data_IF_991354108564
#
_entry.id   IF_991354108564
#
_cell.length_a   1.000
_cell.length_b   1.000
_cell.length_c   1.000
_cell.angle_alpha   90.00
_cell.angle_beta   90.00
_cell.angle_gamma   90.00
#
_symmetry.space_group_name_H-M   'P 1'
#
loop_
_entity.id
_entity.type
_entity.pdbx_description
1 polymer ?
#
# COMPACT_ATOMS: atom_id res chain seq x y z
N UNK A 1 25.25 -13.93 54.31
CA UNK A 1 25.43 -13.42 52.82
C UNK A 1 24.48 -14.34 52.16
N UNK A 2 23.50 -13.80 51.40
CA UNK A 2 22.74 -15.09 50.33
C UNK A 2 22.47 -14.24 49.49
N UNK A 3 23.46 -14.27 48.20
CA UNK A 3 22.80 -13.36 47.29
C UNK A 3 21.86 -14.41 46.35
N UNK A 4 20.75 -14.11 46.52
CA UNK A 4 19.51 -14.34 45.41
C UNK A 4 19.57 -13.87 43.63
N UNK A 5 20.39 -14.75 43.16
CA UNK A 5 20.07 -14.55 42.00
C UNK A 5 18.75 -14.67 41.00
N UNK A 6 18.18 -13.42 40.40
CA UNK A 6 16.99 -13.03 40.06
C UNK A 6 17.26 -13.95 38.09
N UNK A 7 16.64 -15.19 38.26
CA UNK A 7 16.56 -15.65 36.85
C UNK A 7 15.75 -14.84 36.53
N UNK A 8 15.98 -13.83 35.30
CA UNK A 8 15.10 -13.32 34.15
C UNK A 8 14.90 -14.55 33.38
N UNK A 9 13.50 -14.68 33.18
CA UNK A 9 12.91 -15.88 32.67
C UNK A 9 12.73 -15.37 30.84
N UNK A 10 13.67 -15.34 29.98
CA UNK A 10 12.89 -15.20 28.85
C UNK A 10 12.10 -15.91 28.37
N UNK A 11 10.85 -15.35 27.74
CA UNK A 11 9.71 -15.88 27.92
C UNK A 11 10.01 -15.56 25.94
N UNK A 12 10.40 -16.49 25.75
CA UNK A 12 10.42 -16.91 23.88
C UNK A 12 8.77 -17.37 23.67
N UNK A 13 8.17 -15.50 23.17
CA UNK A 13 7.12 -15.78 22.73
C UNK A 13 7.02 -16.91 21.36
N UNK A 14 6.67 -18.04 21.47
CA UNK A 14 6.35 -19.06 20.10
C UNK A 14 5.50 -18.11 19.44
N UNK A 15 5.54 -17.49 18.18
CA UNK A 15 4.97 -17.14 17.33
C UNK A 15 3.90 -18.31 17.07
N UNK A 16 2.81 -18.03 17.24
CA UNK A 16 1.43 -19.08 16.65
C UNK A 16 1.77 -18.79 14.93
N UNK A 17 1.86 -19.89 14.13
CA UNK A 17 1.98 -19.59 12.78
C UNK A 17 0.65 -19.05 11.73
N UNK A 18 0.00 -18.96 12.86
CA UNK A 18 -1.60 -18.69 11.79
C UNK A 18 -2.12 -17.10 12.69
N UNK A 19 -1.42 -16.20 12.75
CA UNK A 19 -1.64 -14.89 13.23
C UNK A 19 -2.83 -14.05 12.62
N UNK A 20 -4.07 -14.11 12.68
CA UNK A 20 -4.70 -13.44 11.80
C UNK A 20 -5.43 -11.67 12.14
N UNK A 21 -5.10 -10.33 11.56
CA UNK A 21 -5.06 -9.43 11.95
C UNK A 21 -6.50 -9.14 12.32
N UNK A 22 -7.31 -10.10 11.54
CA UNK A 22 -8.82 -9.34 12.12
C UNK A 22 -9.18 -9.84 13.15
N UNK A 23 -8.68 -10.99 13.81
CA UNK A 23 -8.64 -11.68 15.10
C UNK A 23 -7.92 -10.97 16.36
N UNK A 24 -6.90 -10.00 16.18
CA UNK A 24 -6.11 -9.09 16.90
C UNK A 24 -6.84 -8.06 17.10
N UNK A 25 -7.89 -7.37 16.02
CA UNK A 25 -8.41 -5.75 16.16
C UNK A 25 -9.83 -5.95 16.49
N UNK A 26 -10.70 -6.71 15.69
CA UNK A 26 -11.93 -6.86 15.73
C UNK A 26 -12.80 -7.92 16.74
N UNK A 27 -13.37 -6.72 17.75
CA UNK A 27 -14.14 -7.65 18.66
C UNK A 27 -12.86 -8.17 19.65
N UNK A 28 -11.60 -7.44 19.68
CA UNK A 28 -10.53 -8.57 20.41
C UNK A 28 -10.74 -6.76 21.71
N UNK A 29 -10.94 -7.21 22.95
CA UNK A 29 -11.09 -6.35 23.86
C UNK A 29 -9.53 -5.59 24.36
N UNK A 30 -8.43 -6.16 24.13
CA UNK A 30 -7.07 -5.45 24.20
C UNK A 30 -7.40 -4.33 23.03
N UNK A 31 -7.19 -4.84 22.43
CA UNK A 31 -7.39 -3.71 20.79
C UNK A 31 -8.59 -2.36 21.16
N UNK A 32 -9.54 -3.11 21.39
CA UNK A 32 -10.82 -2.06 21.98
C UNK A 32 -10.56 -1.23 22.71
N UNK A 33 -9.60 -1.31 24.38
CA UNK A 33 -9.71 -0.81 25.29
C UNK A 33 -8.44 -0.21 25.06
N UNK A 34 -7.56 -0.13 24.62
CA UNK A 34 -5.82 0.40 23.54
C UNK A 34 -6.89 1.54 22.86
N UNK A 35 -7.95 1.22 22.31
CA UNK A 35 -8.54 2.53 21.08
C UNK A 35 -9.12 3.11 21.89
N UNK A 36 -9.92 3.25 22.65
CA UNK A 36 -10.55 3.73 23.91
C UNK A 36 -9.84 4.70 24.78
N UNK A 37 -8.55 4.24 25.30
CA UNK A 37 -7.84 4.95 25.45
C UNK A 37 -7.34 6.07 25.16
N UNK A 38 -6.96 5.92 24.13
CA UNK A 38 -6.57 7.36 23.05
C UNK A 38 -7.31 7.83 22.60
N UNK A 39 -9.04 7.35 22.78
CA UNK A 39 -10.02 8.55 21.92
C UNK A 39 -9.95 7.93 20.03
N UNK A 40 -9.65 6.63 19.85
CA UNK A 40 -9.46 6.87 18.50
C UNK A 40 -10.75 6.02 17.88
N UNK A 41 -11.27 6.54 16.75
CA UNK A 41 -12.50 5.95 16.55
C UNK A 41 -12.60 4.90 16.42
N UNK A 42 -13.66 4.05 15.99
CA UNK A 42 -14.09 2.53 15.66
C UNK A 42 -13.08 2.57 14.16
N UNK A 43 -14.21 2.50 13.34
CA UNK A 43 -13.85 2.33 11.72
C UNK A 43 -12.62 3.45 10.80
N UNK A 44 -11.67 2.50 10.37
CA UNK A 44 -10.82 3.09 9.37
C UNK A 44 -11.21 4.33 8.72
N UNK A 45 -12.27 4.18 8.09
CA UNK A 45 -13.21 4.82 6.81
C UNK A 45 -13.17 6.29 7.62
N UNK A 46 -13.53 6.03 8.85
CA UNK A 46 -13.77 7.68 9.88
C UNK A 46 -12.67 7.98 10.59
N UNK A 47 -11.26 7.73 10.32
CA UNK A 47 -10.25 8.09 11.32
C UNK A 47 -9.55 8.67 10.32
N UNK A 48 -7.81 8.99 10.92
CA UNK A 48 -6.67 9.82 10.30
C UNK A 48 -6.16 8.93 9.92
N UNK A 49 -5.02 8.52 8.45
CA UNK A 49 -3.82 8.03 8.12
C UNK A 49 -2.47 8.66 8.88
N UNK A 50 -1.89 8.31 9.36
CA UNK A 50 -0.07 8.77 9.13
C UNK A 50 0.21 8.16 8.16
N UNK A 51 1.00 8.85 7.06
CA UNK A 51 1.35 8.46 6.11
C UNK A 51 3.25 8.48 6.72
N UNK A 52 3.64 7.56 7.30
CA UNK A 52 4.84 7.20 7.67
C UNK A 52 6.20 7.29 6.58
N UNK A 53 5.81 8.30 6.26
CA UNK A 53 7.19 8.58 4.84
C UNK A 53 8.30 7.65 5.34
N UNK A 54 9.23 6.94 4.49
CA UNK A 54 10.53 6.44 4.41
C UNK A 54 10.92 6.14 5.83
N UNK A 55 10.16 5.88 7.07
CA UNK A 55 10.11 5.53 8.27
C UNK A 55 10.37 4.07 8.53
N UNK A 56 10.94 2.99 8.79
CA UNK A 56 11.53 2.12 8.69
C UNK A 56 10.32 1.06 10.21
N UNK A 57 10.06 -0.27 9.77
CA UNK A 57 9.00 -0.58 11.02
C UNK A 57 9.25 -0.79 12.51
N UNK A 58 10.66 -0.63 12.44
CA UNK A 58 11.22 -0.50 14.28
C UNK A 58 11.11 1.00 14.21
N UNK A 59 11.03 2.01 13.46
CA UNK A 59 11.04 3.48 14.15
C UNK A 59 9.56 3.70 14.03
N UNK A 60 8.49 3.06 13.48
CA UNK A 60 7.11 3.36 13.42
C UNK A 60 6.86 2.63 14.73
N UNK A 61 7.46 1.85 15.33
CA UNK A 61 7.19 0.65 16.48
C UNK A 61 7.65 2.02 18.08
N UNK A 62 8.64 2.40 17.56
CA UNK A 62 9.21 3.24 18.79
C UNK A 62 8.19 4.18 19.46
N UNK A 63 7.76 4.91 17.63
CA UNK A 63 7.11 6.26 18.33
C UNK A 63 5.33 5.88 17.97
N UNK A 64 5.06 4.61 18.69
CA UNK A 64 4.31 3.96 18.34
C UNK A 64 2.89 4.64 19.84
N UNK A 65 3.43 5.18 21.10
CA UNK A 65 2.76 5.93 22.09
C UNK A 65 2.32 7.35 21.08
N UNK A 66 3.45 7.85 20.78
CA UNK A 66 3.11 9.26 20.06
C UNK A 66 2.33 9.45 18.86
N UNK A 67 2.18 8.57 18.11
CA UNK A 67 1.15 8.46 16.62
C UNK A 67 -0.02 8.44 17.38
N UNK A 68 -0.50 7.28 18.70
CA UNK A 68 -1.78 6.90 19.16
C UNK A 68 -1.72 8.50 20.10
N UNK A 69 -1.62 9.28 20.94
CA UNK A 69 -1.91 10.31 21.42
C UNK A 69 -1.66 10.85 20.13
N UNK A 70 -1.46 11.62 18.91
CA UNK A 70 -1.60 12.20 18.54
C UNK A 70 -3.15 12.09 17.66
N UNK A 71 -3.56 11.03 17.76
CA UNK A 71 -5.01 10.75 17.09
C UNK A 71 -5.08 9.74 16.13
N UNK A 72 -4.20 9.60 15.52
CA UNK A 72 -3.90 8.56 13.93
C UNK A 72 -4.44 6.88 14.39
N UNK A 73 -5.20 6.79 13.32
CA UNK A 73 -6.06 5.50 13.85
C UNK A 73 -5.69 4.69 12.96
N UNK A 74 -4.49 5.01 11.82
CA UNK A 74 -3.74 3.67 10.86
C UNK A 74 -2.97 4.85 10.54
N UNK A 75 -1.62 3.42 10.41
CA UNK A 75 -0.43 3.70 9.73
C UNK A 75 -0.42 3.59 8.34
N UNK A 76 0.08 4.57 7.31
CA UNK A 76 0.16 3.87 5.83
C UNK A 76 2.03 3.57 6.10
N UNK A 77 2.66 2.75 5.53
CA UNK A 77 4.06 2.47 5.81
C UNK A 77 4.15 2.40 3.75
N UNK A 78 5.50 2.58 4.15
CA UNK A 78 6.44 2.68 2.53
C UNK A 78 6.05 0.71 1.77
N UNK A 79 6.06 0.74 0.65
CA UNK A 79 6.09 -0.92 0.37
C UNK A 79 7.03 -1.98 1.30
N UNK A 80 6.64 -2.97 1.09
CA UNK A 80 7.15 -3.93 2.13
C UNK A 80 7.82 -4.77 1.44
N UNK A 81 7.85 -4.99 0.08
CA UNK A 81 8.33 -6.00 -1.16
C UNK A 81 9.51 -5.73 -1.28
N UNK A 82 10.79 -7.00 -1.43
CA UNK A 82 12.09 -6.84 -2.13
C UNK A 82 12.04 -5.65 -3.15
N UNK A 83 12.48 -4.93 -3.29
CA UNK A 83 13.27 -3.64 -3.77
C UNK A 83 14.77 -3.84 -4.57
N UNK A 84 15.03 -3.03 -5.34
CA UNK A 84 15.89 -2.76 -6.54
C UNK A 84 17.05 -2.15 -4.94
N UNK A 85 18.40 -2.61 -5.05
CA UNK A 85 18.96 -2.56 -4.03
C UNK A 85 20.46 -1.48 -5.13
N UNK A 86 20.43 -0.68 -4.23
CA UNK A 86 21.64 0.89 -4.92
C UNK A 86 22.27 -0.09 -5.76
N UNK A 87 22.42 0.30 -7.35
CA UNK A 87 23.21 0.28 -8.02
C UNK A 87 24.59 1.54 -7.23
N UNK A 88 25.86 1.01 -7.92
CA UNK A 88 26.84 2.14 -7.97
C UNK A 88 26.82 3.37 -8.46
N UNK A 89 25.32 4.50 -7.97
CA UNK A 89 25.64 5.64 -8.40
C UNK A 89 26.11 6.65 -7.70
N UNK A 90 26.30 6.03 -6.53
CA UNK A 90 27.34 6.91 -5.83
C UNK A 90 25.99 8.09 -4.54
N UNK A 91 25.06 7.80 -4.95
CA UNK A 91 23.93 8.83 -4.25
C UNK A 91 23.63 8.36 -3.25
N UNK A 92 23.01 9.27 -2.20
CA UNK A 92 23.02 8.52 -1.11
C UNK A 92 21.26 8.33 -1.12
N UNK A 93 20.30 7.54 0.22
CA UNK A 93 19.57 6.83 -0.28
C UNK A 93 18.14 8.02 -0.53
N UNK A 94 18.43 9.39 0.76
CA UNK A 94 17.38 10.34 0.27
C UNK A 94 16.92 10.42 -1.07
N UNK A 95 18.38 10.58 -2.51
CA UNK A 95 18.77 11.07 -3.35
C UNK A 95 18.09 9.60 -4.20
N UNK A 96 17.60 8.44 -3.78
CA UNK A 96 17.28 7.09 -4.76
C UNK A 96 15.84 6.67 -3.34
N UNK A 97 14.67 7.15 -3.21
CA UNK A 97 13.83 7.32 -2.30
C UNK A 97 12.81 6.60 -3.31
N UNK A 98 12.66 6.47 -4.81
CA UNK A 98 11.70 6.18 -5.58
C UNK A 98 12.13 4.25 -5.56
N UNK A 99 13.40 4.24 -5.15
CA UNK A 99 13.64 2.36 -5.06
C UNK A 99 12.54 1.98 -4.28
N UNK A 100 11.97 2.10 -3.71
CA UNK A 100 11.12 1.97 -2.90
C UNK A 100 9.93 1.33 -3.79
N UNK A 101 9.55 1.92 -4.55
CA UNK A 101 8.82 1.41 -5.94
C UNK A 101 9.30 0.59 -6.73
N UNK A 102 10.11 0.28 -6.54
CA UNK A 102 11.13 -0.80 -7.74
C UNK A 102 10.98 -2.07 -6.99
N UNK A 103 10.01 -2.79 -7.07
CA UNK A 103 10.00 -4.21 -6.68
C UNK A 103 10.91 -5.42 -7.17
N UNK A 104 11.81 -5.92 -6.57
CA UNK A 104 12.52 -7.24 -7.64
C UNK A 104 11.95 -8.65 -7.25
N UNK A 105 10.63 -8.48 -6.20
CA UNK A 105 9.92 -10.37 -6.16
C UNK A 105 9.07 -9.54 -5.08
N UNK A 106 7.95 -10.90 -4.97
CA UNK A 106 7.20 -10.57 -3.70
C UNK A 106 6.99 -11.14 -2.19
N UNK A 107 8.48 -11.05 -1.99
CA UNK A 107 9.08 -11.33 -0.65
C UNK A 107 9.17 -9.75 0.28
N UNK A 108 8.28 -10.43 1.26
CA UNK A 108 8.33 -9.33 2.46
C UNK A 108 10.13 -8.91 3.20
N UNK A 109 10.29 -7.42 2.83
CA UNK A 109 10.92 -6.70 4.03
C UNK A 109 12.13 -6.46 2.88
N UNK A 110 12.89 -5.28 2.90
CA UNK A 110 13.87 -4.60 1.87
C UNK A 110 14.62 -3.63 3.00
N UNK A 111 15.55 -3.25 2.50
CA UNK A 111 16.88 -2.19 3.69
C UNK A 111 15.88 -0.96 3.72
N UNK A 112 14.75 0.12 3.38
CA UNK A 112 14.39 0.77 4.17
C UNK A 112 13.20 0.24 5.57
N UNK A 113 12.83 -0.16 4.84
CA UNK A 113 11.12 -0.60 6.21
C UNK A 113 11.65 -1.71 7.01
N UNK A 114 13.04 -2.88 6.74
CA UNK A 114 13.18 -3.45 7.56
C UNK A 114 13.00 -5.38 7.08
N UNK A 115 12.77 -6.22 7.59
CA UNK A 115 12.92 -7.68 7.86
C UNK A 115 11.08 -7.76 7.97
N UNK A 116 10.77 -8.97 7.71
CA UNK A 116 9.09 -9.59 7.91
C UNK A 116 8.72 -9.72 9.24
N UNK A 117 10.16 -10.08 10.12
CA UNK A 117 10.20 -9.63 11.46
C UNK A 117 9.76 -8.85 12.40
N UNK A 118 9.99 -7.40 11.57
CA UNK A 118 10.33 -6.22 11.92
C UNK A 118 9.14 -5.83 11.91
N UNK A 119 8.00 -6.33 10.66
CA UNK A 119 6.75 -5.87 10.78
C UNK A 119 5.59 -6.56 10.82
N UNK A 120 5.91 -7.99 11.34
CA UNK A 120 5.35 -9.05 12.68
C UNK A 120 5.26 -8.05 13.97
N UNK A 121 6.51 -7.38 14.95
CA UNK A 121 6.87 -6.99 15.74
C UNK A 121 5.79 -5.43 15.72
N UNK A 122 6.05 -4.60 14.93
CA UNK A 122 5.50 -3.42 14.05
C UNK A 122 3.48 -3.94 14.45
N UNK A 123 2.97 -4.72 13.77
CA UNK A 123 1.67 -4.90 13.68
C UNK A 123 1.20 -5.29 15.00
N UNK A 124 1.76 -5.77 15.99
CA UNK A 124 1.43 -6.40 17.16
C UNK A 124 1.94 -5.34 18.48
N UNK A 125 2.59 -3.66 18.37
CA UNK A 125 2.61 -2.79 18.91
C UNK A 125 1.52 -1.94 18.35
N UNK A 126 1.17 -1.73 17.22
CA UNK A 126 0.08 -1.29 16.58
C UNK A 126 -1.51 -1.48 17.47
N UNK A 127 -1.45 -2.61 16.90
CA UNK A 127 -2.69 -3.01 18.14
C UNK A 127 -2.93 -3.03 19.37
N UNK A 128 -1.48 -3.32 19.92
CA UNK A 128 -1.60 -3.36 21.18
C UNK A 128 -1.97 -1.35 21.74
N UNK A 129 -1.89 -0.68 20.82
CA UNK A 129 -1.79 0.79 20.83
C UNK A 129 -3.53 1.38 19.86
N UNK A 130 -4.16 0.41 19.58
CA UNK A 130 -5.54 0.69 18.92
C UNK A 130 -5.25 1.32 17.64
N UNK A 131 -4.13 0.62 17.03
CA UNK A 131 -4.02 1.44 15.77
C UNK A 131 -4.08 0.17 14.93
N UNK A 132 -4.25 0.18 13.42
CA UNK A 132 -4.17 -0.63 12.36
C UNK A 132 -2.86 -0.34 11.46
N UNK A 133 -2.42 -0.79 10.78
CA UNK A 133 -1.24 -1.07 9.72
C UNK A 133 -1.89 -1.06 8.27
N UNK A 134 -1.80 -0.31 7.14
CA UNK A 134 -1.72 -0.19 6.06
C UNK A 134 -0.58 -0.17 5.70
N UNK A 135 -0.27 -1.33 4.17
CA UNK A 135 0.77 -1.15 3.68
C UNK A 135 0.69 -0.62 2.21
N UNK A 136 1.72 -0.41 1.69
CA UNK A 136 1.77 0.24 0.15
C UNK A 136 2.08 -1.04 -0.58
N UNK A 137 1.37 -0.92 -1.72
CA UNK A 137 1.80 -2.36 -2.55
C UNK A 137 1.99 -1.68 -3.80
N UNK A 138 3.25 -2.23 -4.60
CA UNK A 138 3.32 -1.80 -5.88
C UNK A 138 3.08 -2.82 -6.79
N UNK A 139 1.78 -3.34 -7.10
CA UNK A 139 0.53 -4.29 -7.78
C UNK A 139 1.15 -4.25 -9.03
N UNK A 140 1.27 -3.03 -10.07
CA UNK A 140 1.33 -2.75 -11.15
C UNK A 140 2.62 -3.38 -12.24
N UNK A 141 4.03 -3.25 -11.21
CA UNK A 141 5.18 -3.44 -12.36
C UNK A 141 5.77 -3.72 -11.36
N UNK A 142 7.56 -3.78 -11.92
CA UNK A 142 8.56 -4.29 -11.11
C UNK A 142 9.48 -3.28 -11.66
N UNK A 143 10.72 -3.37 -11.22
CA UNK A 143 11.90 -2.43 -11.62
C UNK A 143 11.89 -2.83 -12.68
N UNK A 144 12.59 -1.00 -13.29
CA UNK A 144 13.04 -1.29 -15.03
C UNK A 144 14.44 -2.48 -15.33
N UNK A 145 15.22 -2.17 -14.13
CA UNK A 145 16.45 -2.98 -14.63
C UNK A 145 15.83 -4.59 -14.76
N UNK A 146 15.71 -5.17 -15.78
CA UNK A 146 15.36 -6.93 -15.57
C UNK A 146 16.49 -7.58 -14.77
N UNK A 147 17.94 -7.39 -14.58
CA UNK A 147 18.72 -8.09 -14.36
C UNK A 147 18.82 -8.12 -12.28
N UNK A 148 17.80 -7.11 -12.08
CA UNK A 148 17.89 -6.94 -10.68
C UNK A 148 16.36 -7.87 -10.14
N UNK A 149 15.26 -8.21 -11.19
CA UNK A 149 14.35 -9.21 -10.91
C UNK A 149 14.96 -10.40 -10.99
N UNK A 150 14.39 -11.23 -9.26
CA UNK A 150 14.30 -12.27 -9.22
C UNK A 150 14.28 -13.72 -9.76
N UNK A 151 15.12 -14.67 -10.11
CA UNK A 151 15.05 -15.55 -11.41
C UNK A 151 13.86 -15.78 -11.40
N UNK A 152 13.36 -16.21 -9.82
CA UNK A 152 11.68 -16.76 -10.05
C UNK A 152 10.52 -16.12 -10.53
N UNK A 153 11.19 -14.61 -10.78
CA UNK A 153 10.17 -13.54 -11.60
C UNK A 153 10.04 -13.74 -12.88
N UNK A 154 11.75 -13.60 -13.29
CA UNK A 154 12.45 -13.20 -14.70
C UNK A 154 11.94 -14.66 -15.62
N UNK A 155 10.30 -14.64 -16.09
CA UNK A 155 9.57 -15.04 -16.89
C UNK A 155 9.01 -14.14 -17.87
N UNK A 156 8.89 -13.93 -19.29
CA UNK A 156 8.33 -13.13 -20.13
C UNK A 156 7.11 -12.90 -20.02
N UNK A 157 6.26 -14.57 -19.83
CA UNK A 157 5.11 -14.40 -19.42
C UNK A 157 4.04 -13.56 -18.58
N UNK A 158 5.10 -13.04 -17.76
CA UNK A 158 4.85 -12.35 -16.36
C UNK A 158 4.49 -11.02 -16.23
N UNK A 159 4.88 -10.45 -17.89
CA UNK A 159 5.36 -9.00 -18.30
C UNK A 159 4.52 -8.94 -19.69
N UNK A 160 4.00 -7.33 -19.67
CA UNK A 160 3.59 -7.28 -21.09
C UNK A 160 4.68 -6.87 -21.51
N UNK A 161 5.08 -7.18 -23.30
CA UNK A 161 5.89 -6.88 -23.71
C UNK A 161 5.90 -5.25 -24.34
N UNK A 162 7.52 -4.88 -23.77
CA UNK A 162 7.33 -3.24 -24.00
C UNK A 162 7.84 -3.39 -25.44
N UNK A 163 7.75 -4.32 -26.59
CA UNK A 163 7.62 -3.46 -27.87
C UNK A 163 6.03 -3.36 -28.58
N UNK A 164 5.05 -3.57 -27.27
CA UNK A 164 3.79 -3.28 -27.39
C UNK A 164 3.84 -1.18 -27.39
N UNK A 165 4.22 -0.92 -26.87
CA UNK A 165 4.04 0.60 -26.86
C UNK A 165 5.00 0.93 -27.42
N UNK A 166 5.15 2.82 -27.93
CA UNK A 166 5.95 3.28 -28.41
C UNK A 166 6.80 3.82 -27.09
N UNK A 167 8.17 4.59 -27.68
CA UNK A 167 9.56 4.70 -26.47
C UNK A 167 10.64 3.43 -25.97
N UNK A 168 12.00 3.81 -25.97
CA UNK A 168 12.47 3.12 -25.70
C UNK A 168 12.59 1.97 -24.76
N UNK A 169 11.70 2.40 -23.47
CA UNK A 169 10.92 1.06 -22.65
C UNK A 169 10.33 0.82 -22.85
N UNK A 170 8.92 1.34 -23.89
CA UNK A 170 7.46 0.75 -23.65
C UNK A 170 6.76 1.77 -22.93
N UNK A 171 7.52 3.17 -23.01
CA UNK A 171 6.79 4.32 -21.73
C UNK A 171 6.60 5.26 -22.12
N UNK A 172 6.08 5.35 -23.36
CA UNK A 172 5.10 6.36 -24.26
C UNK A 172 3.96 6.23 -23.96
N UNK A 173 3.24 6.68 -22.85
CA UNK A 173 1.94 6.46 -22.47
C UNK A 173 1.38 7.37 -23.12
N UNK A 174 0.06 6.96 -23.53
CA UNK A 174 -0.88 8.20 -24.30
C UNK A 174 -2.14 7.81 -22.67
N UNK A 175 -2.35 8.95 -22.31
CA UNK A 175 -2.90 8.98 -21.28
C UNK A 175 -4.45 9.30 -21.23
N UNK A 176 -4.93 9.43 -22.89
CA UNK A 176 -6.60 9.19 -23.51
C UNK A 176 -6.75 7.98 -23.96
N UNK A 177 -6.19 7.23 -23.88
CA UNK A 177 -6.08 5.92 -24.43
C UNK A 177 -6.03 4.97 -22.72
N UNK A 178 -7.16 3.88 -22.63
CA UNK A 178 -7.13 3.03 -21.44
C UNK A 178 -5.89 2.13 -21.43
N UNK A 179 -5.76 1.16 -23.10
CA UNK A 179 -5.30 -0.18 -22.99
C UNK A 179 -3.57 0.71 -22.70
N UNK A 180 -3.66 1.54 -23.30
CA UNK A 180 -1.97 2.18 -22.88
C UNK A 180 -1.22 2.65 -21.58
N UNK A 181 -2.64 3.14 -20.95
CA UNK A 181 -2.30 3.22 -19.52
C UNK A 181 -2.48 2.04 -18.73
N UNK A 182 -2.80 0.79 -19.25
CA UNK A 182 -2.79 -0.29 -18.37
C UNK A 182 -1.58 -1.54 -18.94
N UNK A 183 -0.99 -1.52 -20.30
CA UNK A 183 0.12 -2.52 -20.71
C UNK A 183 1.01 -1.57 -20.82
N UNK A 184 1.29 -0.14 -21.11
CA UNK A 184 2.48 0.26 -21.17
C UNK A 184 3.40 0.59 -19.53
N UNK A 185 4.82 0.48 -20.38
CA UNK A 185 5.74 0.23 -19.10
C UNK A 185 6.04 1.77 -18.47
N UNK A 186 4.86 1.98 -17.26
CA UNK A 186 4.90 3.23 -16.41
C UNK A 186 6.75 3.55 -16.42
N UNK A 187 7.00 4.44 -16.98
CA UNK A 187 8.39 4.72 -16.49
C UNK A 187 9.59 4.33 -16.96
N UNK A 188 9.56 2.74 -17.99
CA UNK A 188 10.05 1.90 -18.73
C UNK A 188 10.10 0.75 -16.59
N UNK A 189 8.93 0.67 -16.26
CA UNK A 189 9.08 -0.36 -15.00
C UNK A 189 8.97 -1.53 -15.70
N UNK A 190 9.13 -2.34 -15.59
CA UNK A 190 8.26 -3.91 -15.85
C UNK A 190 6.91 -4.06 -15.30
N UNK A 191 6.41 -3.71 -16.37
CA UNK A 191 4.39 -3.81 -16.32
C UNK A 191 4.03 -5.37 -16.06
N UNK A 192 3.12 -5.67 -15.08
CA UNK A 192 3.25 -7.36 -14.49
C UNK A 192 1.60 -7.40 -15.79
N UNK A 193 1.99 -8.80 -16.29
CA UNK A 193 0.62 -9.00 -16.82
C UNK A 193 -0.19 -9.67 -16.21
N UNK A 194 -1.20 -8.53 -16.02
CA UNK A 194 -2.16 -8.81 -15.26
C UNK A 194 -3.34 -9.60 -15.61
N UNK A 195 -3.25 -9.94 -16.99
CA UNK A 195 -3.99 -11.05 -17.40
C UNK A 195 -3.73 -12.53 -17.14
N UNK A 196 -2.29 -12.39 -16.31
CA UNK A 196 -1.56 -14.65 -16.32
C UNK A 196 -1.99 -14.66 -14.96
N UNK A 197 -2.82 -15.89 -14.65
CA UNK A 197 -3.60 -16.19 -13.51
C UNK A 197 -2.20 -16.21 -12.37
N UNK A 198 -0.98 -16.72 -12.51
CA UNK A 198 0.16 -16.96 -11.59
C UNK A 198 0.78 -15.43 -11.81
N UNK A 199 0.61 -15.10 -11.79
CA UNK A 199 0.96 -13.33 -11.48
C UNK A 199 -0.32 -13.11 -9.91
N UNK A 200 -1.15 -13.00 -10.81
CA UNK A 200 -2.45 -12.65 -9.31
C UNK A 200 -2.28 -13.39 -8.58
N UNK A 201 -2.07 -14.78 -8.99
CA UNK A 201 -2.28 -15.64 -7.66
C UNK A 201 -0.49 -15.59 -6.74
N UNK A 202 0.36 -15.38 -7.39
CA UNK A 202 1.60 -14.72 -6.68
C UNK A 202 1.08 -13.77 -5.70
N UNK A 203 0.79 -12.46 -6.10
CA UNK A 203 0.47 -11.23 -5.91
C UNK A 203 -0.39 -11.80 -4.49
N UNK A 204 -1.86 -12.15 -4.98
CA UNK A 204 -2.26 -12.48 -3.58
C UNK A 204 -1.58 -13.33 -2.35
N UNK A 205 -0.59 -14.21 -2.81
CA UNK A 205 0.00 -15.28 -1.82
C UNK A 205 0.85 -13.97 -1.02
N UNK A 206 1.43 -12.61 -1.54
CA UNK A 206 1.92 -11.77 -0.90
C UNK A 206 1.39 -11.18 0.02
N UNK A 207 0.52 -10.94 -0.07
CA UNK A 207 -0.82 -10.13 -0.12
C UNK A 207 -1.36 -10.55 1.09
N UNK A 208 -1.18 -11.97 1.37
CA UNK A 208 -2.25 -12.80 2.59
C UNK A 208 -1.36 -12.86 3.71
N UNK A 209 0.34 -13.32 2.89
CA UNK A 209 1.31 -13.43 3.95
C UNK A 209 1.27 -11.89 4.48
N UNK A 210 0.93 -10.99 4.29
CA UNK A 210 0.92 -9.94 4.86
C UNK A 210 -0.20 -10.12 5.48
N UNK A 211 -1.42 -10.01 5.28
CA UNK A 211 -2.05 -10.19 6.71
C UNK A 211 -2.44 -11.04 7.39
N UNK A 212 -1.42 -12.04 7.04
CA UNK A 212 -0.94 -12.95 8.44
C UNK A 212 -0.12 -12.74 9.69
N UNK A 213 1.02 -11.99 8.96
CA UNK A 213 1.72 -11.26 9.64
C UNK A 213 0.90 -10.12 10.65
N UNK A 214 -0.44 -9.55 10.43
CA UNK A 214 -1.06 -8.46 11.19
C UNK A 214 -1.25 -7.45 10.51
N UNK A 215 -1.02 -7.40 9.29
CA UNK A 215 -1.32 -6.11 8.45
C UNK A 215 -2.93 -5.87 8.16
N UNK A 216 -3.54 -5.08 8.17
CA UNK A 216 -5.21 -4.27 8.45
C UNK A 216 -5.37 -3.87 6.75
N UNK A 217 -4.53 -3.52 6.30
CA UNK A 217 -5.33 -2.98 5.12
C UNK A 217 -3.89 -2.48 3.89
N UNK A 218 -4.64 -2.30 2.68
CA UNK A 218 -3.39 -1.67 1.79
C UNK A 218 -3.49 -0.71 1.13
N UNK A 219 -3.12 -0.29 1.07
CA UNK A 219 -2.86 1.13 -0.31
C UNK A 219 -2.28 0.63 -1.77
N UNK A 220 -2.64 0.60 -2.70
CA UNK A 220 -2.11 0.20 -3.80
C UNK A 220 -1.58 1.48 -4.86
N UNK A 221 -0.32 0.75 -4.93
CA UNK A 221 0.62 2.12 -5.83
C UNK A 221 0.00 2.14 -7.25
N UNK A 222 0.26 3.19 -8.04
CA UNK A 222 -0.25 3.01 -9.45
C UNK A 222 -1.74 2.60 -9.65
N UNK A 223 -2.57 2.79 -9.05
CA UNK A 223 -3.84 2.01 -9.40
C UNK A 223 -4.64 1.72 -10.79
N UNK A 224 -4.74 2.79 -11.01
CA UNK A 224 -5.27 3.20 -12.61
C UNK A 224 -4.48 2.54 -13.50
N UNK A 225 -3.30 2.02 -13.50
CA UNK A 225 -2.51 1.57 -14.79
C UNK A 225 -2.41 0.07 -14.22
N UNK A 226 -3.30 -0.42 -13.66
CA UNK A 226 -4.26 -2.15 -14.09
C UNK A 226 -5.48 -2.17 -14.13
N UNK A 227 -6.08 -2.63 -15.55
CA UNK A 227 -7.18 -2.54 -15.82
C UNK A 227 -8.25 -2.77 -14.68
N UNK A 228 -9.33 -2.62 -14.75
CA UNK A 228 -10.88 -3.04 -14.32
C UNK A 228 -11.13 -3.96 -14.78
N UNK A 229 -11.88 -4.86 -13.92
CA UNK A 229 -12.68 -6.06 -14.45
C UNK A 229 -13.66 -6.29 -15.86
N UNK A 230 -14.10 -5.31 -16.17
CA UNK A 230 -14.73 -4.91 -17.09
C UNK A 230 -14.51 -4.59 -18.46
N UNK A 231 -13.21 -3.79 -18.22
CA UNK A 231 -12.04 -3.42 -19.14
C UNK A 231 -11.39 -4.58 -19.94
N UNK A 232 -11.17 -4.26 -21.48
CA UNK A 232 -10.59 -5.46 -22.43
C UNK A 232 -10.96 -7.39 -22.39
N UNK A 233 -10.73 -7.48 -22.25
CA UNK A 233 -10.39 -8.89 -22.46
C UNK A 233 -11.44 -9.68 -20.65
N UNK A 234 -10.98 -8.36 -19.63
CA UNK A 234 -11.83 -9.05 -18.49
C UNK A 234 -10.99 -9.56 -17.60
N UNK A 235 -9.68 -9.10 -16.77
CA UNK A 235 -8.99 -9.36 -16.16
C UNK A 235 -9.30 -9.52 -14.62
N UNK A 236 -9.37 -10.81 -14.47
CA UNK A 236 -9.40 -10.86 -12.81
C UNK A 236 -8.43 -10.59 -11.79
N UNK A 237 -7.53 -9.98 -12.01
CA UNK A 237 -6.24 -9.45 -11.53
C UNK A 237 -6.87 -8.83 -9.74
N UNK A 238 -7.56 -8.10 -10.03
CA UNK A 238 -8.02 -7.29 -9.17
C UNK A 238 -9.03 -7.99 -8.17
N UNK A 239 -9.96 -8.56 -8.68
CA UNK A 239 -11.06 -9.73 -8.10
C UNK A 239 -10.24 -10.55 -7.29
N UNK A 240 -8.84 -11.15 -7.53
CA UNK A 240 -7.81 -12.27 -7.19
C UNK A 240 -7.44 -11.34 -6.17
N UNK A 241 -6.77 -10.33 -6.13
CA UNK A 241 -5.50 -9.86 -4.71
C UNK A 241 -6.84 -9.17 -4.13
N UNK A 242 -7.55 -8.51 -3.99
CA UNK A 242 -8.36 -8.20 -3.04
C UNK A 242 -8.99 -8.87 -2.71
N UNK A 243 -9.07 -10.31 -2.89
CA UNK A 243 -9.56 -11.38 -1.65
C UNK A 243 -8.46 -11.29 -0.68
N UNK A 244 -7.74 -10.75 -0.13
CA UNK A 244 -6.58 -10.93 0.61
C UNK A 244 -7.20 -10.98 2.01
N UNK A 245 -7.94 -10.67 2.68
CA UNK A 245 -8.74 -10.94 3.87
C UNK A 245 -8.57 -10.02 4.72
N UNK A 246 -7.95 -8.97 4.07
CA UNK A 246 -7.35 -7.03 4.59
C UNK A 246 -8.88 -6.68 5.35
N UNK A 247 -8.77 -5.77 6.13
CA UNK A 247 -10.10 -4.84 6.81
C UNK A 247 -10.37 -3.78 5.76
N UNK A 248 -9.40 -3.07 4.85
CA UNK A 248 -9.17 -1.66 4.66
C UNK A 248 -8.27 -1.72 3.18
N UNK A 249 -8.76 -1.39 2.05
CA UNK A 249 -7.80 -1.20 0.46
C UNK A 249 -8.56 -0.04 -0.01
N UNK A 250 -7.48 0.72 -0.35
CA UNK A 250 -7.34 1.74 -1.46
C UNK A 250 -6.29 1.86 -2.44
N UNK A 251 -6.53 2.27 -3.19
CA UNK A 251 -5.24 2.44 -4.70
C UNK A 251 -5.63 4.27 -4.95
N UNK A 252 -4.16 4.12 -5.36
CA UNK A 252 -3.40 5.84 -5.70
C UNK A 252 -4.10 5.29 -7.12
N UNK A 253 -5.39 6.23 -7.33
CA UNK A 253 -5.91 6.47 -8.37
C UNK A 253 -6.29 8.43 -8.99
N UNK A 254 -5.36 8.38 -9.55
CA UNK A 254 -5.23 9.67 -10.03
C UNK A 254 -5.76 10.48 -11.15
N UNK A 255 -7.11 10.83 -10.61
CA UNK A 255 -7.84 11.76 -11.47
C UNK A 255 -7.43 12.76 -12.25
N UNK A 256 -7.96 12.53 -13.82
CA UNK A 256 -7.89 13.60 -14.58
C UNK A 256 -7.49 13.19 -16.17
N UNK A 257 -7.32 11.72 -16.42
CA UNK A 257 -7.14 10.91 -17.61
C UNK A 257 -8.82 10.57 -18.44
N UNK A 258 -8.84 10.95 -19.70
CA UNK A 258 -9.72 10.83 -20.06
C UNK A 258 -10.06 9.09 -20.29
N UNK A 259 -11.26 8.97 -19.93
CA UNK A 259 -11.88 7.44 -20.08
C UNK A 259 -11.59 6.56 -18.75
N UNK A 260 -11.07 6.85 -17.67
CA UNK A 260 -11.04 6.54 -16.33
C UNK A 260 -11.99 6.47 -15.71
N UNK A 261 -12.87 5.42 -15.40
CA UNK A 261 -13.45 5.26 -14.35
C UNK A 261 -13.45 5.42 -12.89
N UNK A 262 -13.12 6.79 -12.47
CA UNK A 262 -12.49 6.53 -10.95
C UNK A 262 -13.37 5.59 -10.12
N UNK A 263 -14.58 5.91 -10.05
CA UNK A 263 -15.27 5.77 -9.24
C UNK A 263 -15.81 4.10 -9.39
N UNK A 264 -15.50 3.39 -10.50
CA UNK A 264 -15.16 1.91 -10.59
C UNK A 264 -14.09 1.69 -9.50
N UNK A 265 -13.20 1.93 -9.78
CA UNK A 265 -12.13 1.67 -8.80
C UNK A 265 -12.63 2.42 -7.24
N UNK A 266 -12.91 3.58 -7.41
CA UNK A 266 -12.94 3.37 -5.36
C UNK A 266 -14.44 2.26 -5.18
N UNK A 267 -15.43 1.62 -6.08
CA UNK A 267 -15.94 0.35 -5.25
C UNK A 267 -15.65 -0.82 -5.52
N UNK A 268 -14.48 -0.57 -6.34
CA UNK A 268 -14.15 -2.24 -6.63
C UNK A 268 -13.07 -2.62 -5.25
N UNK A 269 -12.43 -1.45 -4.70
CA UNK A 269 -11.71 -1.32 -3.46
C UNK A 269 -12.55 -1.73 -1.67
N UNK A 270 -13.44 -0.74 -2.13
CA UNK A 270 -14.29 -0.92 -0.86
C UNK A 270 -15.79 -1.87 -0.95
N UNK A 271 -15.28 -2.55 -2.33
CA UNK A 271 -16.12 -4.01 -2.16
C UNK A 271 -15.49 -5.35 -1.35
N UNK A 272 -14.28 -4.94 -1.62
CA UNK A 272 -13.30 -6.26 -0.83
C UNK A 272 -12.82 -6.19 0.38
N UNK A 273 -12.94 -4.73 1.23
CA UNK A 273 -12.69 -4.25 2.64
C UNK A 273 -13.96 -4.82 3.66
N UNK A 274 -13.67 -5.32 4.35
CA UNK A 274 -14.84 -5.22 5.77
C UNK A 274 -15.04 -3.82 6.43
N UNK A 275 -13.88 -3.32 6.89
CA UNK A 275 -13.77 -2.34 7.05
C UNK A 275 -13.65 -0.35 6.07
N UNK A 276 -14.32 -1.00 4.87
CA UNK A 276 -14.60 0.09 3.87
C UNK A 276 -13.29 -0.08 2.96
N UNK A 277 -13.03 0.53 2.36
CA UNK A 277 -11.81 0.82 1.08
C UNK A 277 -12.50 2.22 0.28
N UNK A 278 -11.55 2.83 -0.64
CA UNK A 278 -11.94 4.01 -1.84
C UNK A 278 -10.68 4.08 -2.64
N UNK A 279 -10.62 5.22 -3.00
CA UNK A 279 -9.20 5.63 -3.94
C UNK A 279 -8.96 7.23 -4.08
N UNK A 280 -7.87 7.62 -3.74
CA UNK A 280 -7.28 9.00 -3.43
C UNK A 280 -7.66 9.75 -3.88
N UNK A 281 -8.41 10.93 -3.67
CA UNK A 281 -9.02 12.26 -3.86
C UNK A 281 -7.87 12.83 -4.16
N UNK A 282 -7.33 13.17 -5.61
CA UNK A 282 -6.27 13.96 -5.90
C UNK A 282 -6.88 15.27 -6.41
N UNK A 283 -7.89 15.35 -6.97
CA UNK A 283 -8.46 16.42 -7.28
C UNK A 283 -9.09 17.13 -6.22
N UNK A 284 -9.46 16.68 -5.11
CA UNK A 284 -9.93 17.16 -4.25
C UNK A 284 -8.53 18.36 -3.49
N UNK A 285 -7.37 17.21 -3.66
CA UNK A 285 -6.14 17.89 -2.77
C UNK A 285 -5.23 18.73 -3.23
N UNK A 286 -5.86 18.52 -5.04
CA UNK A 286 -5.43 19.46 -6.13
C UNK A 286 -6.23 21.46 -5.43
N UNK A 287 -7.62 21.14 -5.60
CA UNK A 287 -8.74 22.34 -5.03
C UNK A 287 -7.91 22.90 -3.94
N UNK A 288 -7.88 21.84 -3.01
CA UNK A 288 -7.79 22.92 -1.73
C UNK A 288 -6.21 23.87 -2.22
N UNK A 289 -5.30 22.97 -2.36
CA UNK A 289 -3.71 23.64 -2.76
C UNK A 289 -3.98 24.45 -3.16
N UNK A 290 -4.97 24.97 -4.50
CA UNK A 290 -5.08 26.10 -5.69
C UNK A 290 -6.02 27.54 -4.69
N UNK A 291 -7.00 26.58 -3.65
CA UNK A 291 -7.58 27.58 -2.95
C UNK A 291 -6.77 28.61 -1.89
N UNK A 292 -5.68 27.48 -1.45
CA UNK A 292 -5.12 28.07 -0.60
C UNK A 292 -3.84 29.09 -0.91
N UNK A 293 -3.27 28.38 -2.04
CA UNK A 293 -2.20 29.50 -2.84
C UNK A 293 -2.92 30.59 -3.88
N UNK A 294 -3.81 30.80 -3.84
CA UNK A 294 -4.41 31.55 -4.51
C UNK A 294 -4.82 32.84 -3.42
N UNK A 295 -4.86 32.40 -2.11
CA UNK A 295 -5.30 33.37 -0.93
C UNK A 295 -6.43 33.83 -1.32
N UNK A 296 -7.98 33.09 -1.88
CA UNK A 296 -8.90 33.43 -2.42
C UNK A 296 -9.54 32.25 -1.82
N UNK A 297 -10.07 32.29 -0.41
CA UNK A 297 -10.83 31.01 0.48
C UNK A 297 -12.02 32.26 0.52
N UNK A 298 -12.76 32.07 -0.77
CA UNK A 298 -14.34 32.31 -0.78
C UNK A 298 -15.42 31.46 -0.78
N UNK A 299 -16.44 31.43 -0.33
CA UNK A 299 -18.12 30.73 -0.76
C UNK A 299 -17.65 29.69 -2.06
N UNK A 300 -17.28 30.66 -3.01
CA UNK A 300 -17.26 29.75 -4.37
C UNK A 300 -16.35 28.88 -4.57
N UNK A 301 -14.89 29.26 -3.78
CA UNK A 301 -13.88 27.68 -3.88
C UNK A 301 -14.24 26.75 -2.79
N UNK A 302 -14.50 27.28 -1.89
CA UNK A 302 -15.36 26.50 -0.95
C UNK A 302 -16.55 25.32 -1.24
N UNK A 303 -17.43 25.88 -2.34
CA UNK A 303 -18.50 25.06 -3.06
C UNK A 303 -17.74 24.33 -3.99
N UNK A 304 -16.47 24.68 -4.90
CA UNK A 304 -15.63 23.84 -5.69
C UNK A 304 -15.41 22.87 -5.08
N UNK A 305 -14.75 22.72 -3.50
CA UNK A 305 -14.28 21.62 -2.81
C UNK A 305 -15.14 20.61 -3.32
N UNK A 306 -16.24 20.89 -2.73
CA UNK A 306 -17.83 20.18 -2.21
C UNK A 306 -17.97 19.40 -4.10
N UNK A 307 -17.98 20.24 -4.81
CA UNK A 307 -18.36 19.50 -6.18
C UNK A 307 -17.18 18.70 -6.80
N UNK A 308 -15.79 19.07 -6.55
CA UNK A 308 -14.69 19.04 -7.39
C UNK A 308 -14.15 17.22 -6.70
N UNK A 309 -14.99 16.29 -6.35
CA UNK A 309 -14.71 14.81 -6.54
C UNK A 309 -14.76 14.39 -4.52
N UNK A 310 -15.39 15.24 -4.36
CA UNK A 310 -15.79 14.49 -2.92
C UNK A 310 -17.00 13.55 -2.32
N UNK A 311 -17.85 13.92 -3.36
CA UNK A 311 -19.03 12.72 -3.66
C UNK A 311 -19.15 11.96 -4.47
N UNK A 312 -18.10 11.55 -5.10
CA UNK A 312 -18.01 9.95 -5.29
C UNK A 312 -17.72 8.80 -4.54
#
# INVERSE_FOLDING_TARGET
TVFGGLAVASVSAQASTDRNSYADTVGNPTFEAARKKYGLTKEMKNGAILHAWMWSFNTITEHMDEIAEAGYTSIQTEPMSKIKVNDANGKKFTENWYYVYQPTNTSIGNFVVGSEDDLKAMTVAAHAHGIRIIVDVVANHFTADWNAIDSDWQKSEYFHARNSCSGSGGDNIDYSNRWQVTHCHLLGLWDLNTANPEVANRMHDFLKTAVNDGVDGFRFDAGKHVELPNEFDGSQYWTTILQNGSQYQYGEVLQGDSGLDYKAYANLYAKYGEGGGGATASDYGKTIRSALWSKNLNAGNLMSLRNGGVND
#
